data_IF_146288812730
#
_entry.id   IF_146288812730
#
_cell.length_a   1.000
_cell.length_b   1.000
_cell.length_c   1.000
_cell.angle_alpha   90.00
_cell.angle_beta   90.00
_cell.angle_gamma   90.00
#
_symmetry.space_group_name_H-M   'P 1'
#
loop_
_entity.id
_entity.type
_entity.pdbx_description
1 polymer ?
#
# COMPACT_ATOMS: atom_id res chain seq x y z
N UNK A 1 -59.98 -17.32 -5.07
CA UNK A 1 -60.81 -17.01 -4.97
C UNK A 1 -60.97 -16.02 -3.81
N UNK A 2 -61.12 -14.70 -3.76
CA UNK A 2 -60.97 -13.56 -4.68
C UNK A 2 -60.67 -12.52 -3.66
N UNK A 3 -59.76 -11.50 -4.60
CA UNK A 3 -60.06 -10.62 -5.58
C UNK A 3 -61.23 -9.58 -4.98
N UNK A 4 -61.03 -8.32 -4.77
CA UNK A 4 -61.80 -7.05 -4.66
C UNK A 4 -62.72 -6.30 -3.17
N UNK A 5 -61.81 -5.27 -2.68
CA UNK A 5 -62.89 -4.15 -2.96
C UNK A 5 -61.72 -3.00 -1.76
N UNK A 6 -60.37 -2.52 -1.95
CA UNK A 6 -60.74 -0.82 -3.32
C UNK A 6 -61.53 0.20 -2.24
N UNK A 7 -60.64 1.18 -1.60
CA UNK A 7 -60.23 2.64 -1.70
C UNK A 7 -61.65 3.05 -0.38
N UNK A 8 -60.51 3.93 0.67
CA UNK A 8 -60.90 5.50 0.36
C UNK A 8 -60.05 5.86 2.21
N UNK A 9 -59.02 6.61 1.76
CA UNK A 9 -58.61 7.87 2.83
C UNK A 9 -57.51 8.19 2.85
N UNK A 10 -57.18 8.77 1.44
CA UNK A 10 -55.91 10.35 1.30
C UNK A 10 -56.15 11.06 2.54
N UNK A 11 -55.55 10.95 3.32
CA UNK A 11 -55.18 12.29 4.17
C UNK A 11 -53.46 12.46 3.78
N UNK A 12 -53.26 13.71 3.57
CA UNK A 12 -52.63 14.34 2.95
C UNK A 12 -51.20 14.82 4.58
N UNK A 13 -50.30 14.02 4.70
CA UNK A 13 -49.00 14.40 5.40
C UNK A 13 -48.27 15.02 4.96
N UNK A 14 -48.09 16.24 5.31
CA UNK A 14 -47.26 17.19 4.44
C UNK A 14 -45.33 16.43 4.88
N UNK A 15 -44.98 15.44 3.61
CA UNK A 15 -43.55 14.94 3.56
C UNK A 15 -42.80 15.89 4.34
N UNK A 16 -42.20 16.55 5.44
CA UNK A 16 -41.20 16.79 6.23
C UNK A 16 -40.11 15.75 5.63
N UNK A 17 -39.71 16.24 3.85
CA UNK A 17 -38.55 16.13 3.49
C UNK A 17 -37.56 16.67 4.70
N UNK A 18 -36.56 15.70 5.39
CA UNK A 18 -35.15 16.44 5.91
C UNK A 18 -34.96 17.04 4.84
N UNK A 19 -34.09 18.21 4.50
CA UNK A 19 -33.33 18.80 3.58
C UNK A 19 -32.18 18.02 4.53
N UNK A 20 -31.40 17.37 3.83
CA UNK A 20 -30.09 17.17 4.21
C UNK A 20 -29.37 18.33 3.28
N UNK A 21 -29.64 19.53 3.56
CA UNK A 21 -29.10 21.01 3.05
C UNK A 21 -27.97 20.93 3.92
N UNK A 22 -26.40 20.63 2.85
CA UNK A 22 -25.18 20.61 3.05
C UNK A 22 -25.12 21.20 4.25
N UNK A 23 -24.87 20.19 5.19
CA UNK A 23 -23.87 21.08 6.93
C UNK A 23 -22.53 21.07 5.83
N UNK A 24 -22.46 21.54 4.59
CA UNK A 24 -21.03 22.29 4.42
C UNK A 24 -20.52 23.27 5.66
N UNK A 25 -19.90 22.36 6.39
CA UNK A 25 -19.77 22.82 8.15
C UNK A 25 -18.44 24.24 8.04
N UNK A 26 -19.13 25.13 8.40
CA UNK A 26 -18.35 26.63 7.98
C UNK A 26 -17.60 26.29 9.29
N UNK A 27 -16.29 25.56 9.22
CA UNK A 27 -15.32 25.20 9.59
C UNK A 27 -14.07 26.43 9.53
N UNK A 28 -13.96 27.74 10.45
CA UNK A 28 -13.19 28.54 10.53
C UNK A 28 -11.78 28.13 9.92
N UNK A 29 -11.56 26.96 10.34
CA UNK A 29 -9.90 26.46 9.72
C UNK A 29 -10.07 25.57 8.70
N UNK A 30 -9.40 25.13 7.66
CA UNK A 30 -8.93 24.48 6.70
C UNK A 30 -8.79 23.03 7.58
N UNK A 31 -8.98 22.00 6.36
CA UNK A 31 -8.91 20.53 6.62
C UNK A 31 -7.44 20.72 6.99
N UNK A 32 -7.16 19.47 7.38
CA UNK A 32 -5.64 19.28 7.41
C UNK A 32 -5.36 17.52 7.24
N UNK A 33 -4.85 17.55 6.16
CA UNK A 33 -4.09 16.03 5.80
C UNK A 33 -2.65 15.85 6.38
N UNK A 34 -2.05 15.03 7.33
CA UNK A 34 -0.84 14.12 7.13
C UNK A 34 -0.97 13.58 6.01
N UNK A 35 -0.18 13.22 5.04
CA UNK A 35 0.42 12.78 3.55
C UNK A 35 1.56 12.16 3.59
N UNK A 36 1.96 10.68 4.16
CA UNK A 36 3.30 9.82 4.12
C UNK A 36 3.54 9.19 3.39
N UNK A 37 4.01 8.76 2.45
CA UNK A 37 4.55 8.39 1.77
C UNK A 37 6.32 8.20 2.03
N UNK A 38 6.82 6.89 1.97
CA UNK A 38 8.05 5.95 2.58
C UNK A 38 9.05 6.21 0.89
N UNK A 39 8.70 6.48 -0.13
CA UNK A 39 9.15 6.31 -1.23
C UNK A 39 9.62 7.50 -2.01
N UNK A 40 9.72 7.52 -2.72
CA UNK A 40 10.15 8.93 -4.17
C UNK A 40 9.15 9.20 -4.64
N UNK A 41 8.52 10.75 -4.50
CA UNK A 41 7.65 11.32 -6.10
C UNK A 41 8.33 11.41 -7.33
N UNK A 42 9.48 10.15 -7.81
CA UNK A 42 10.73 10.28 -9.06
C UNK A 42 10.01 9.95 -10.52
N UNK A 43 9.02 8.77 -10.08
CA UNK A 43 8.81 7.81 -10.85
C UNK A 43 7.18 8.20 -11.28
N UNK A 44 6.63 8.31 -12.95
CA UNK A 44 5.30 8.77 -12.87
C UNK A 44 4.28 7.76 -12.35
N UNK A 45 4.26 6.58 -11.77
CA UNK A 45 3.03 5.52 -10.94
C UNK A 45 3.30 6.39 -9.58
N UNK A 46 4.17 6.64 -9.16
CA UNK A 46 4.01 7.31 -7.40
C UNK A 46 3.29 8.64 -7.63
N UNK A 47 3.61 9.35 -8.75
CA UNK A 47 3.22 10.84 -8.81
C UNK A 47 2.13 10.75 -9.60
N UNK A 48 1.86 9.88 -10.50
CA UNK A 48 -0.13 9.66 -10.49
C UNK A 48 -0.90 9.39 -9.22
N UNK A 49 -0.41 8.20 -8.56
CA UNK A 49 -1.09 8.17 -7.43
C UNK A 49 -1.53 9.34 -6.55
N UNK A 50 -0.68 10.52 -6.16
CA UNK A 50 -0.90 10.99 -5.64
C UNK A 50 -1.66 12.18 -6.07
N UNK A 51 -1.42 12.68 -7.75
CA UNK A 51 -2.29 13.46 -8.16
C UNK A 51 -4.10 12.84 -8.06
N UNK A 52 -3.88 11.73 -8.24
CA UNK A 52 -5.35 11.07 -8.38
C UNK A 52 -5.77 11.34 -6.84
N UNK A 53 -5.52 10.93 -5.88
CA UNK A 53 -5.32 10.92 -4.63
C UNK A 53 -6.13 13.04 -4.71
N UNK A 54 -5.27 13.76 -4.47
CA UNK A 54 -5.27 15.37 -4.73
C UNK A 54 -6.59 15.58 -5.34
N UNK A 55 -6.87 14.62 -6.82
CA UNK A 55 -7.78 14.91 -8.27
C UNK A 55 -9.32 14.63 -7.15
N UNK A 56 -9.04 13.51 -6.64
CA UNK A 56 -10.59 13.34 -5.82
C UNK A 56 -11.03 14.07 -4.53
N UNK A 57 -9.86 13.93 -3.78
CA UNK A 57 -10.51 15.22 -2.78
C UNK A 57 -11.34 16.75 -3.78
N UNK A 58 -10.50 17.39 -4.49
CA UNK A 58 -11.18 18.10 -5.15
C UNK A 58 -12.23 17.93 -5.63
N UNK A 59 -12.48 16.93 -6.26
CA UNK A 59 -14.15 16.80 -6.86
C UNK A 59 -14.99 16.35 -5.96
N UNK A 60 -14.46 15.94 -4.45
CA UNK A 60 -15.85 16.23 -3.36
C UNK A 60 -15.58 17.63 -2.44
N UNK A 61 -14.98 18.53 -3.37
CA UNK A 61 -14.67 19.94 -3.10
C UNK A 61 -13.89 20.54 -1.61
N UNK A 62 -13.26 19.17 -1.52
CA UNK A 62 -12.02 19.25 -0.85
C UNK A 62 -10.76 20.02 -1.77
N UNK A 63 -9.99 21.31 -2.08
CA UNK A 63 -8.85 22.02 -2.57
C UNK A 63 -8.21 23.06 -1.61
N UNK A 64 -6.85 22.33 -2.39
CA UNK A 64 -5.95 22.87 -1.33
C UNK A 64 -5.61 24.66 -1.71
N UNK A 65 -5.18 24.90 -0.22
CA UNK A 65 -5.76 26.46 -0.50
C UNK A 65 -6.29 27.38 -0.31
N UNK A 66 -7.36 26.24 -0.41
CA UNK A 66 -9.11 27.24 -0.09
C UNK A 66 -9.66 26.92 1.31
N UNK A 67 -9.78 25.00 1.79
CA UNK A 67 -10.20 24.79 2.71
C UNK A 67 -9.70 23.37 3.12
N UNK A 68 -8.53 23.11 2.25
CA UNK A 68 -7.65 21.73 2.87
C UNK A 68 -5.93 22.63 2.85
N UNK A 69 -5.54 21.79 3.35
CA UNK A 69 -3.63 21.92 3.75
C UNK A 69 -3.93 19.95 3.51
N UNK A 70 -2.50 19.94 2.46
CA UNK A 70 -2.11 18.51 3.10
C UNK A 70 -0.61 19.04 3.00
N UNK A 71 -0.09 18.31 4.47
CA UNK A 71 1.59 18.23 4.91
C UNK A 71 2.23 16.75 4.57
N UNK A 72 2.70 16.99 3.26
CA UNK A 72 3.53 16.21 2.34
C UNK A 72 4.61 15.06 2.93
N UNK A 73 4.98 14.61 3.64
CA UNK A 73 6.35 13.85 3.77
C UNK A 73 6.70 12.77 2.35
N UNK A 74 7.88 12.83 2.26
CA UNK A 74 8.35 11.33 1.42
C UNK A 74 9.81 10.95 2.33
N UNK A 75 9.75 9.39 2.47
CA UNK A 75 11.27 9.50 3.36
C UNK A 75 12.39 8.56 2.30
N UNK A 76 12.04 8.79 0.71
CA UNK A 76 12.78 8.81 -0.37
C UNK A 76 13.61 7.36 0.01
N UNK A 77 12.89 6.12 0.64
CA UNK A 77 13.12 4.84 0.57
C UNK A 77 13.91 4.97 1.73
N UNK A 78 14.39 5.37 2.79
CA UNK A 78 14.99 6.11 4.01
C UNK A 78 13.60 5.68 5.32
N UNK A 79 12.98 4.36 5.53
CA UNK A 79 12.30 4.33 6.41
C UNK A 79 12.64 4.66 7.60
N UNK A 80 13.76 4.61 8.41
CA UNK A 80 14.19 5.53 9.43
C UNK A 80 14.15 6.59 9.38
N UNK A 81 13.47 8.14 8.48
CA UNK A 81 12.99 8.94 8.60
C UNK A 81 11.47 9.06 9.02
N UNK A 82 10.69 7.87 9.25
CA UNK A 82 8.92 7.57 9.15
C UNK A 82 8.73 8.29 10.53
N UNK A 83 9.51 8.01 11.59
CA UNK A 83 9.41 8.08 13.01
C UNK A 83 9.66 9.88 13.54
N UNK A 84 10.28 10.51 13.03
CA UNK A 84 10.82 11.87 13.08
C UNK A 84 9.43 12.61 12.23
N UNK A 85 9.27 12.55 10.77
CA UNK A 85 7.85 12.71 10.13
C UNK A 85 6.79 12.81 11.02
N UNK A 86 6.32 11.68 11.87
CA UNK A 86 5.39 11.21 12.39
C UNK A 86 5.05 12.59 13.78
N UNK A 87 6.51 12.54 14.37
CA UNK A 87 6.24 13.59 15.30
C UNK A 87 6.45 14.99 15.47
N UNK A 88 6.71 15.24 13.90
CA UNK A 88 6.53 16.76 13.44
C UNK A 88 5.30 16.79 12.87
N UNK A 89 4.48 15.89 12.31
CA UNK A 89 2.81 16.40 11.79
C UNK A 89 2.52 15.98 12.48
N UNK A 90 2.57 15.40 13.45
CA UNK A 90 1.57 14.86 15.09
C UNK A 90 1.39 16.45 15.78
N UNK A 91 2.38 17.56 15.87
CA UNK A 91 2.57 18.02 15.91
C UNK A 91 1.65 19.80 15.29
N UNK A 92 1.75 19.05 14.14
CA UNK A 92 0.46 19.99 13.37
C UNK A 92 -1.05 19.55 13.81
N UNK A 93 -1.27 19.00 14.47
CA UNK A 93 -2.48 18.45 14.68
C UNK A 93 -3.84 17.93 13.42
N UNK A 94 -3.24 17.13 12.45
CA UNK A 94 -3.96 16.65 11.24
C UNK A 94 -5.06 16.31 11.78
N UNK A 95 -6.45 16.35 11.12
CA UNK A 95 -7.48 15.72 11.32
C UNK A 95 -7.41 13.94 10.72
N UNK A 96 -6.92 13.71 9.95
CA UNK A 96 -6.33 12.50 9.80
C UNK A 96 -5.15 12.30 8.89
N UNK A 97 -4.38 11.42 9.03
CA UNK A 97 -3.21 10.51 8.52
C UNK A 97 -3.59 9.68 7.50
N UNK A 98 -2.80 9.92 6.61
CA UNK A 98 -2.97 8.90 4.79
C UNK A 98 -1.49 8.51 5.22
N UNK A 99 -1.48 7.12 5.45
CA UNK A 99 -0.16 6.35 5.21
C UNK A 99 -0.36 5.46 4.20
N UNK A 100 1.27 5.73 3.43
CA UNK A 100 1.07 4.68 2.31
C UNK A 100 2.12 3.69 2.63
N UNK A 101 1.16 2.77 2.34
CA UNK A 101 2.14 1.31 2.71
C UNK A 101 2.46 0.90 3.69
N UNK A 102 2.76 -0.46 3.91
CA UNK A 102 2.57 -0.53 6.02
C UNK A 102 3.60 -0.14 6.25
N UNK A 103 5.22 0.12 6.29
CA UNK A 103 6.05 0.74 6.91
C UNK A 103 5.53 2.02 7.34
N UNK A 104 4.97 2.95 6.52
CA UNK A 104 4.33 4.39 7.26
C UNK A 104 3.10 4.09 7.98
N UNK A 105 2.69 3.13 7.92
CA UNK A 105 1.42 2.79 8.54
C UNK A 105 1.71 2.11 9.92
N UNK A 106 2.37 1.29 10.04
CA UNK A 106 3.15 0.70 11.10
C UNK A 106 4.25 1.74 12.19
N UNK A 107 4.64 2.61 11.77
CA UNK A 107 4.77 3.91 11.73
C UNK A 107 4.11 5.32 12.43
N UNK A 108 3.14 5.47 12.32
CA UNK A 108 2.15 5.88 12.25
C UNK A 108 0.82 5.39 12.99
N UNK A 109 0.87 3.78 13.60
CA UNK A 109 0.27 3.35 14.67
C UNK A 109 1.27 3.60 15.70
N UNK A 110 2.64 3.56 15.86
CA UNK A 110 3.52 3.66 16.86
C UNK A 110 3.38 5.30 17.28
N UNK A 111 3.01 6.18 16.37
CA UNK A 111 2.99 7.93 16.80
C UNK A 111 1.99 8.46 17.58
N UNK A 112 0.54 7.58 16.89
CA UNK A 112 -1.25 7.90 17.48
C UNK A 112 -1.67 6.90 17.72
N UNK A 113 -2.47 6.79 19.02
CA UNK A 113 -3.93 6.07 18.57
C UNK A 113 -5.14 6.68 18.83
N UNK A 114 -5.30 8.22 18.24
CA UNK A 114 -6.25 9.06 18.87
C UNK A 114 -6.43 9.70 17.25
N UNK A 115 -5.53 10.15 16.81
CA UNK A 115 -5.85 10.51 15.10
C UNK A 115 -6.55 9.51 14.05
N UNK A 116 -7.30 9.74 13.47
CA UNK A 116 -7.62 8.80 12.57
C UNK A 116 -6.72 8.37 11.37
N UNK A 117 -6.20 7.35 11.43
CA UNK A 117 -5.20 6.92 9.79
C UNK A 117 -6.06 5.67 8.87
N UNK A 118 -5.94 6.63 7.58
CA UNK A 118 -6.29 5.77 6.61
C UNK A 118 -4.90 4.89 6.42
N UNK A 119 -4.68 3.57 6.02
CA UNK A 119 -4.05 2.90 5.47
C UNK A 119 -4.42 2.98 3.48
N UNK A 120 -2.93 3.02 3.04
CA UNK A 120 -3.47 2.61 1.38
C UNK A 120 -2.30 2.51 0.86
N UNK A 121 -2.78 1.42 0.28
CA UNK A 121 -2.84 0.11 1.04
C UNK A 121 -1.83 -0.83 2.25
N UNK A 122 -2.50 -1.43 2.55
CA UNK A 122 -1.40 -2.10 3.74
C UNK A 122 -1.23 -3.70 3.25
N UNK A 123 0.17 -3.99 3.71
CA UNK A 123 -0.05 -5.92 3.42
C UNK A 123 -0.56 -6.38 4.63
N UNK A 124 -1.13 -7.17 4.68
CA UNK A 124 -1.58 -8.16 5.56
C UNK A 124 -2.00 -7.25 7.02
N UNK A 125 -3.03 -6.39 7.23
CA UNK A 125 -3.09 -5.30 7.97
C UNK A 125 -3.84 -6.39 9.74
N UNK A 126 -4.29 -7.18 9.12
CA UNK A 126 -4.55 -7.86 10.06
C UNK A 126 -3.67 -8.76 10.91
N UNK A 127 -2.66 -9.20 10.19
CA UNK A 127 -1.05 -9.70 10.56
C UNK A 127 -0.45 -8.78 11.36
N UNK A 128 -0.32 -7.47 11.20
CA UNK A 128 0.49 -6.76 11.06
C UNK A 128 -0.09 -6.08 12.54
N UNK A 129 -1.56 -6.58 12.75
CA UNK A 129 -2.07 -5.37 13.82
C UNK A 129 -2.93 -4.33 14.04
N UNK A 130 -2.63 -3.86 12.51
CA UNK A 130 -3.36 -2.51 12.22
C UNK A 130 -4.42 -2.59 12.37
N UNK A 131 -5.48 -3.81 12.27
CA UNK A 131 -6.74 -3.62 12.59
C UNK A 131 -7.07 -5.22 12.99
N UNK A 132 -8.76 -5.66 13.30
CA UNK A 132 -8.68 -6.64 13.78
C UNK A 132 -9.89 -7.40 12.99
N UNK A 133 -10.09 -6.90 12.06
CA UNK A 133 -11.33 -7.52 10.94
C UNK A 133 -11.19 -6.36 10.04
N UNK A 134 -11.58 -7.13 8.82
CA UNK A 134 -11.89 -5.91 7.36
C UNK A 134 -13.26 -5.42 8.00
N UNK A 135 -14.50 -5.99 8.35
CA UNK A 135 -15.46 -5.33 8.46
C UNK A 135 -15.44 -4.69 9.65
N UNK A 136 -14.80 -4.55 10.47
CA UNK A 136 -14.89 -3.93 12.03
C UNK A 136 -13.40 -3.80 12.47
N UNK A 137 -12.36 -2.73 12.11
CA UNK A 137 -10.92 -2.25 12.33
C UNK A 137 -10.99 -2.56 13.77
N UNK A 138 -11.83 -1.68 14.76
CA UNK A 138 -11.88 -1.52 16.02
C UNK A 138 -10.86 -0.91 16.76
N UNK A 139 -10.47 -0.03 15.79
CA UNK A 139 -9.53 1.19 16.36
C UNK A 139 -9.37 2.46 15.82
N UNK A 140 -8.31 3.48 15.30
CA UNK A 140 -8.65 4.35 14.83
C UNK A 140 -7.71 4.41 13.44
N UNK A 141 -7.55 2.59 12.94
CA UNK A 141 -7.03 2.80 11.72
C UNK A 141 -7.78 1.97 10.62
N UNK A 142 -8.15 2.25 9.69
CA UNK A 142 -8.63 1.57 8.55
C UNK A 142 -8.55 2.20 7.04
N UNK A 143 -8.66 1.49 5.98
CA UNK A 143 -8.69 2.24 4.39
C UNK A 143 -8.25 0.87 3.95
N UNK A 144 -7.45 0.42 2.92
CA UNK A 144 -7.24 -0.25 1.87
C UNK A 144 -5.96 -1.35 2.53
N UNK A 145 -6.33 -2.39 1.99
CA UNK A 145 -5.61 -3.45 1.79
C UNK A 145 -5.25 -3.91 0.43
N UNK A 146 -3.88 -4.52 0.24
CA UNK A 146 -3.73 -5.17 -0.99
C UNK A 146 -3.93 -6.90 -0.73
N UNK A 147 -3.92 -7.58 -1.66
CA UNK A 147 -3.78 -9.21 -2.06
C UNK A 147 -2.21 -9.73 -2.09
N UNK A 148 -1.49 -8.51 -2.07
CA UNK A 148 -0.09 -9.43 -2.22
C UNK A 148 0.68 -10.38 -1.60
N UNK A 149 0.11 -10.63 -0.29
CA UNK A 149 0.42 -11.88 0.21
C UNK A 149 -0.67 -13.40 -0.45
N UNK A 150 -1.95 -13.14 -0.66
CA UNK A 150 -2.68 -13.91 -1.21
C UNK A 150 -2.49 -14.45 -2.32
N UNK A 151 -2.04 -13.72 -3.17
CA UNK A 151 -1.69 -13.73 -4.49
C UNK A 151 -0.13 -14.60 -5.07
N UNK A 152 0.27 -14.45 -3.69
CA UNK A 152 2.24 -14.31 -4.16
C UNK A 152 2.43 -16.10 -4.35
N UNK A 153 1.63 -17.20 -4.25
CA UNK A 153 1.60 -18.30 -4.15
C UNK A 153 1.78 -18.75 -5.95
N UNK A 154 1.02 -17.74 -6.53
CA UNK A 154 0.35 -17.62 -7.71
C UNK A 154 1.54 -17.31 -8.48
N UNK A 155 1.78 -15.91 -8.12
CA UNK A 155 3.02 -15.66 -8.76
C UNK A 155 4.33 -16.16 -9.16
N UNK A 156 4.68 -17.09 -7.67
CA UNK A 156 5.69 -18.24 -8.51
C UNK A 156 5.40 -19.14 -9.21
N UNK A 157 4.44 -19.80 -9.04
CA UNK A 157 3.55 -20.35 -10.16
C UNK A 157 3.88 -19.76 -11.60
N UNK A 158 3.51 -19.01 -11.00
CA UNK A 158 3.76 -18.30 -13.21
C UNK A 158 5.29 -18.04 -13.41
N UNK A 159 6.03 -17.28 -12.33
CA UNK A 159 7.08 -17.42 -12.66
C UNK A 159 7.62 -19.17 -13.07
N UNK A 160 7.60 -20.00 -12.37
CA UNK A 160 7.99 -21.05 -13.17
C UNK A 160 7.48 -21.60 -14.33
N UNK A 161 5.94 -21.88 -14.64
CA UNK A 161 5.46 -21.60 -15.43
C UNK A 161 6.44 -20.77 -17.18
N UNK A 162 7.04 -19.72 -16.75
CA UNK A 162 7.81 -18.99 -17.85
C UNK A 162 8.89 -19.56 -17.87
N UNK A 163 9.79 -20.26 -16.70
CA UNK A 163 10.90 -20.25 -16.87
C UNK A 163 10.90 -21.65 -15.63
N UNK A 164 10.22 -22.50 -16.94
CA UNK A 164 10.34 -23.87 -16.31
C UNK A 164 11.74 -24.63 -15.91
N UNK A 165 12.79 -24.25 -16.35
CA UNK A 165 14.09 -24.47 -15.94
C UNK A 165 14.90 -23.95 -14.93
N UNK A 166 14.38 -22.91 -14.27
CA UNK A 166 14.65 -22.15 -13.22
C UNK A 166 14.58 -23.57 -12.11
N UNK A 167 15.36 -23.37 -11.03
CA UNK A 167 15.68 -24.46 -9.59
C UNK A 167 15.63 -23.46 -8.67
N UNK A 168 16.64 -22.78 -8.46
CA UNK A 168 16.69 -21.75 -7.45
C UNK A 168 15.90 -20.28 -7.69
N UNK A 169 15.89 -20.27 -6.97
CA UNK A 169 14.66 -18.71 -6.56
C UNK A 169 15.03 -17.86 -5.73
N UNK A 170 15.58 -16.90 -6.01
CA UNK A 170 15.77 -15.86 -5.17
C UNK A 170 15.11 -14.70 -4.91
N UNK A 171 14.15 -14.63 -3.54
CA UNK A 171 13.62 -13.61 -2.89
C UNK A 171 13.81 -12.90 -2.18
N UNK A 172 13.56 -11.30 -3.01
CA UNK A 172 14.11 -9.98 -2.36
C UNK A 172 13.24 -9.28 -1.61
N UNK A 173 14.01 -8.84 -0.27
CA UNK A 173 13.46 -8.29 0.73
C UNK A 173 14.47 -7.23 1.22
N UNK A 174 13.05 -5.54 1.21
CA UNK A 174 13.95 -4.97 2.22
C UNK A 174 13.92 -5.03 3.91
N UNK A 175 13.49 -3.75 4.73
CA UNK A 175 13.28 -4.07 5.79
C UNK A 175 11.87 -3.61 6.21
N UNK A 176 11.25 -3.80 4.87
CA UNK A 176 9.71 -3.75 5.16
C UNK A 176 9.29 -4.81 6.43
N UNK A 177 8.50 -4.32 7.45
CA UNK A 177 8.05 -4.96 8.33
C UNK A 177 7.04 -6.40 8.20
N UNK A 178 6.72 -6.55 6.73
CA UNK A 178 6.21 -7.72 6.12
C UNK A 178 7.00 -8.76 5.54
N UNK A 179 7.85 -8.13 5.45
CA UNK A 179 8.69 -9.54 4.17
C UNK A 179 9.38 -10.58 4.91
N UNK A 180 9.51 -10.59 6.18
CA UNK A 180 9.91 -11.72 6.66
C UNK A 180 9.01 -13.09 6.64
N UNK A 181 7.87 -12.53 6.88
CA UNK A 181 6.59 -13.29 7.08
C UNK A 181 6.15 -13.58 4.95
N UNK A 182 6.43 -12.73 4.60
CA UNK A 182 6.14 -12.92 3.25
C UNK A 182 7.27 -13.75 2.40
N UNK A 183 8.20 -13.76 3.23
CA UNK A 183 9.32 -14.34 2.89
C UNK A 183 8.98 -16.20 3.35
N UNK A 184 8.83 -16.35 3.93
CA UNK A 184 8.32 -17.34 5.10
C UNK A 184 7.35 -18.57 3.75
N UNK A 185 6.01 -17.56 3.74
CA UNK A 185 4.94 -17.82 2.15
C UNK A 185 5.69 -18.28 0.92
N UNK A 186 6.77 -17.34 0.51
CA UNK A 186 7.42 -17.69 -0.55
C UNK A 186 8.30 -18.59 -0.64
N UNK A 187 9.12 -18.92 0.32
CA UNK A 187 9.60 -20.31 0.93
C UNK A 187 8.79 -21.69 0.58
N UNK A 188 7.79 -21.35 1.31
CA UNK A 188 7.04 -22.30 1.01
C UNK A 188 6.49 -22.89 -0.26
N UNK A 189 5.73 -21.68 -0.46
CA UNK A 189 5.47 -22.27 -2.24
C UNK A 189 6.37 -22.69 -3.05
N UNK A 190 7.90 -22.01 -3.23
CA UNK A 190 8.94 -22.49 -3.97
C UNK A 190 8.88 -24.14 -3.95
N UNK A 191 9.37 -23.80 -2.16
CA UNK A 191 9.51 -25.82 -1.98
C UNK A 191 8.60 -26.54 -2.24
N UNK A 192 7.02 -26.40 -2.59
CA UNK A 192 6.09 -26.83 -2.81
C UNK A 192 6.36 -27.01 -4.49
N UNK A 193 6.72 -26.54 -5.57
CA UNK A 193 7.30 -26.60 -6.49
C UNK A 193 8.70 -27.81 -6.73
N UNK A 194 9.08 -27.78 -6.11
CA UNK A 194 10.38 -28.93 -5.59
C UNK A 194 11.51 -27.74 -6.06
N UNK A 195 11.46 -26.56 -6.16
CA UNK A 195 12.22 -25.76 -6.39
C UNK A 195 13.21 -25.12 -4.77
N UNK A 196 14.04 -24.43 -5.13
CA UNK A 196 15.30 -24.08 -3.93
C UNK A 196 15.09 -22.42 -3.77
N UNK A 197 14.52 -22.10 -2.34
CA UNK A 197 14.26 -20.56 -2.15
C UNK A 197 15.71 -19.91 -1.65
N UNK A 198 16.07 -19.19 -2.30
CA UNK A 198 17.23 -17.93 -2.20
C UNK A 198 16.61 -16.76 -1.27
N UNK A 199 17.22 -16.41 0.06
CA UNK A 199 16.77 -15.23 0.41
C UNK A 199 17.66 -14.09 0.49
N UNK A 200 17.28 -13.09 -0.42
CA UNK A 200 18.29 -12.18 -0.48
C UNK A 200 17.56 -10.53 0.03
N UNK A 201 18.48 -9.93 0.60
CA UNK A 201 18.39 -9.06 1.40
C UNK A 201 19.02 -7.68 0.70
N UNK A 202 18.07 -6.36 0.62
CA UNK A 202 18.47 -5.47 0.12
C UNK A 202 17.47 -4.21 1.27
N UNK A 203 18.14 -3.55 2.25
CA UNK A 203 17.34 -2.49 3.21
C UNK A 203 17.27 -1.24 2.25
N UNK A 204 18.00 -0.56 1.91
CA UNK A 204 17.92 -0.13 1.06
C UNK A 204 18.07 0.26 -0.35
N UNK A 205 18.12 0.71 -1.35
CA UNK A 205 18.58 1.46 -2.93
C UNK A 205 19.71 0.90 -2.99
N UNK A 206 20.94 1.58 -1.99
CA UNK A 206 22.48 1.23 -2.15
C UNK A 206 22.94 0.16 -2.05
N UNK A 207 21.85 -1.40 -1.30
CA UNK A 207 22.39 -2.50 -1.52
C UNK A 207 21.61 -3.47 -2.35
N UNK A 208 21.04 -2.69 -3.28
CA UNK A 208 20.96 -3.65 -4.32
C UNK A 208 21.91 -4.02 -5.36
N UNK A 209 22.89 -3.35 -5.17
CA UNK A 209 24.32 -4.09 -6.20
C UNK A 209 24.55 -5.32 -5.28
N UNK A 210 24.46 -5.30 -4.44
CA UNK A 210 25.28 -5.77 -3.18
C UNK A 210 24.36 -7.50 -3.25
N UNK A 211 22.86 -7.18 -3.44
CA UNK A 211 22.24 -8.02 -3.24
C UNK A 211 21.87 -8.96 -4.28
N UNK A 212 22.35 -8.27 -6.24
CA UNK A 212 22.38 -9.47 -7.19
C UNK A 212 23.94 -10.22 -7.06
N UNK A 213 24.99 -9.59 -6.23
CA UNK A 213 26.00 -10.47 -6.25
C UNK A 213 26.10 -11.05 -5.39
N UNK A 214 25.07 -11.95 -4.35
CA UNK A 214 24.97 -12.37 -3.64
C UNK A 214 23.65 -13.29 -4.11
N UNK A 215 22.54 -13.42 -5.43
CA UNK A 215 22.12 -14.29 -6.35
C UNK A 215 22.84 -14.09 -6.98
N UNK A 216 24.17 -13.88 -7.81
CA UNK A 216 24.76 -14.70 -8.63
C UNK A 216 25.65 -15.41 -7.74
N UNK A 217 26.47 -15.56 -7.00
CA UNK A 217 26.99 -16.22 -6.21
C UNK A 217 26.38 -17.14 -5.66
N UNK A 218 24.97 -17.14 -5.20
CA UNK A 218 24.14 -18.69 -5.21
C UNK A 218 23.27 -19.40 -6.07
N UNK A 219 24.15 -18.80 -7.34
CA UNK A 219 23.39 -19.62 -8.49
C UNK A 219 22.10 -19.46 -8.38
N UNK A 220 21.70 -18.33 -8.41
CA UNK A 220 19.76 -17.96 -8.60
C UNK A 220 19.85 -17.95 -9.72
N UNK A 221 18.78 -18.86 -10.70
CA UNK A 221 17.79 -18.64 -12.19
C UNK A 221 17.26 -17.62 -12.09
N UNK A 222 17.02 -16.94 -11.21
CA UNK A 222 15.28 -16.30 -11.58
C UNK A 222 14.93 -15.47 -9.94
N UNK A 223 14.22 -14.11 -10.02
CA UNK A 223 14.14 -13.66 -9.14
C UNK A 223 12.94 -13.15 -9.02
N UNK A 224 12.38 -13.56 -7.91
CA UNK A 224 10.58 -12.99 -7.35
C UNK A 224 10.94 -11.28 -6.24
N UNK A 225 10.44 -10.33 -6.57
CA UNK A 225 10.82 -9.30 -5.89
C UNK A 225 9.08 -8.80 -5.18
N UNK A 226 9.45 -9.16 -3.74
CA UNK A 226 8.16 -8.56 -3.08
C UNK A 226 8.04 -7.08 -2.85
N UNK A 227 6.76 -6.76 -2.79
CA UNK A 227 5.89 -5.56 -2.48
C UNK A 227 6.30 -4.79 -1.89
N UNK A 228 7.24 -3.55 -2.81
CA UNK A 228 7.83 -2.52 -1.50
C UNK A 228 7.54 -0.94 -2.26
N UNK A 229 8.08 0.01 -1.48
CA UNK A 229 8.40 1.07 -2.66
C UNK A 229 9.24 1.04 -3.90
N UNK A 230 8.85 1.22 -4.65
CA UNK A 230 9.13 1.12 -6.04
C UNK A 230 10.83 2.01 -6.22
N UNK A 231 11.52 0.86 -6.52
CA UNK A 231 12.95 0.73 -6.70
C UNK A 231 13.47 0.57 -7.99
N UNK A 232 13.41 1.67 -8.90
CA UNK A 232 13.58 1.94 -10.25
C UNK A 232 14.73 0.62 -11.00
N UNK A 233 16.04 0.57 -10.16
CA UNK A 233 17.30 0.02 -10.42
C UNK A 233 17.14 -1.14 -10.14
N UNK A 234 16.13 -2.09 -9.89
CA UNK A 234 15.62 -3.57 -9.76
C UNK A 234 15.62 -3.72 -11.16
N UNK A 235 15.06 -3.19 -11.92
CA UNK A 235 14.57 -3.75 -13.52
C UNK A 235 15.85 -3.01 -14.14
N UNK A 236 16.67 -2.64 -13.86
CA UNK A 236 17.97 -2.24 -14.65
C UNK A 236 19.02 -3.39 -14.31
N UNK A 237 19.30 -3.80 -12.58
CA UNK A 237 20.01 -5.11 -12.62
C UNK A 237 19.72 -6.06 -13.24
N UNK A 238 18.27 -6.44 -12.96
CA UNK A 238 17.79 -7.60 -13.46
C UNK A 238 18.33 -7.83 -14.98
N UNK A 239 18.08 -6.69 -16.20
CA UNK A 239 17.93 -6.80 -16.84
C UNK A 239 20.00 -6.97 -17.44
N UNK A 240 20.98 -6.10 -16.72
CA UNK A 240 21.90 -6.06 -17.10
C UNK A 240 22.06 -8.09 -16.58
N UNK A 241 22.56 -8.49 -15.45
CA UNK A 241 22.19 -9.56 -15.26
C UNK A 241 21.68 -11.17 -15.91
N UNK A 242 20.56 -10.56 -16.81
CA UNK A 242 19.97 -11.48 -17.06
C UNK A 242 18.95 -12.26 -16.41
N UNK A 243 18.34 -11.81 -15.73
CA UNK A 243 17.79 -12.78 -14.54
C UNK A 243 16.30 -12.44 -15.10
N UNK A 244 15.35 -13.85 -15.17
CA UNK A 244 14.12 -13.39 -15.14
C UNK A 244 13.28 -13.33 -13.81
N UNK A 245 12.89 -12.11 -14.09
CA UNK A 245 12.31 -11.71 -12.77
C UNK A 245 10.92 -11.30 -13.04
N UNK A 246 10.16 -11.75 -11.51
CA UNK A 246 8.21 -11.22 -11.52
C UNK A 246 8.10 -10.40 -10.40
N UNK A 247 7.92 -9.80 -10.33
CA UNK A 247 7.28 -8.41 -9.49
C UNK A 247 5.90 -8.22 -9.15
N UNK A 248 5.91 -8.85 -7.48
CA UNK A 248 4.32 -8.73 -7.05
C UNK A 248 3.73 -7.15 -7.10
N UNK A 249 4.08 -5.97 -8.21
CA UNK A 249 3.62 -4.99 -8.03
C UNK A 249 3.60 -4.98 -9.56
N UNK A 250 2.23 -4.42 -10.73
CA UNK A 250 2.55 -4.23 -11.83
C UNK A 250 2.97 -2.44 -12.23
N UNK A 251 3.40 -1.64 -11.13
CA UNK A 251 4.77 -0.51 -11.28
C UNK A 251 5.92 -0.33 -12.01
N UNK A 252 6.38 -1.86 -12.06
CA UNK A 252 7.60 -1.96 -12.74
C UNK A 252 7.39 -2.74 -14.37
N UNK A 253 6.27 -2.96 -14.70
CA UNK A 253 5.82 -3.81 -15.89
C UNK A 253 6.19 -2.28 -17.49
N UNK A 254 6.20 -1.21 -16.86
CA UNK A 254 6.21 -0.35 -18.14
C UNK A 254 7.59 0.56 -17.70
N UNK A 255 8.42 -0.36 -16.91
CA UNK A 255 9.82 0.34 -16.79
C UNK A 255 10.82 -0.77 -17.57
N UNK A 256 9.54 -1.91 -17.81
CA UNK A 256 11.05 -3.24 -18.59
C UNK A 256 11.04 -4.17 -17.91
N UNK A 257 10.18 -4.22 -16.29
CA UNK A 257 10.24 -5.21 -15.66
C UNK A 257 8.98 -6.38 -16.32
#
# INVERSE_FOLDING_TARGET
MLRRNFVKAVACSPLVWPAILSAEQTRNTPWRIAHVYPGKYDNPSDLALYDVFRGELRKLGYAEGKNLIIDQRSAEAILERLPSFYEELIALRPDVIVAITTPAIAAAQKATSSIPIVMAPATDPIGSGFIKSYARPGGNITGMANMNGDALGKAIELLHDIVPSAKRIAVLLSNNPTHPQQYDLAETAIRGLNLTAVRVVAPTPADLEQAFEVMKRENSDALFVLADVTRPSIVTLAAKSRTPTIYQTAVYAPMGG
#
